data_IF_075028873829
#
_entry.id   IF_075028873829
#
_cell.length_a   1.000
_cell.length_b   1.000
_cell.length_c   1.000
_cell.angle_alpha   90.00
_cell.angle_beta   90.00
_cell.angle_gamma   90.00
#
_symmetry.space_group_name_H-M   'P 1'
#
loop_
_entity.id
_entity.type
_entity.pdbx_description
1 polymer ?
#
# COMPACT_ATOMS: atom_id res chain seq x y z
N UNK A 1 -19.94 10.58 4.12
CA UNK A 1 -19.57 9.42 4.32
C UNK A 1 -21.26 8.62 4.74
N UNK A 2 -21.84 7.32 3.62
CA UNK A 2 -23.03 6.98 3.68
C UNK A 2 -23.50 6.50 5.39
N UNK A 3 -22.18 5.77 5.62
CA UNK A 3 -22.38 4.51 6.78
C UNK A 3 -21.25 4.89 7.74
N UNK A 4 -20.84 4.80 8.97
CA UNK A 4 -19.86 4.56 9.42
C UNK A 4 -19.72 3.31 9.46
N UNK A 5 -18.17 2.71 9.43
CA UNK A 5 -17.67 1.45 9.07
C UNK A 5 -16.44 1.09 10.29
N UNK A 6 -16.16 -0.09 10.81
CA UNK A 6 -14.61 -0.19 11.80
C UNK A 6 -13.77 0.18 10.20
N UNK A 7 -12.80 1.03 10.71
CA UNK A 7 -12.03 1.37 9.86
C UNK A 7 -11.88 2.33 8.93
N UNK A 8 -12.92 2.87 8.73
CA UNK A 8 -13.60 4.09 7.81
C UNK A 8 -13.00 3.42 6.49
N UNK A 9 -13.54 4.60 5.50
CA UNK A 9 -12.73 3.95 4.05
C UNK A 9 -11.43 4.00 3.47
N UNK A 10 -10.59 5.36 4.61
CA UNK A 10 -9.57 5.12 4.31
C UNK A 10 -8.53 3.92 4.71
N UNK A 11 -8.38 3.15 6.21
CA UNK A 11 -7.80 2.08 6.46
C UNK A 11 -8.28 0.87 5.90
N UNK A 12 -9.85 0.67 5.51
CA UNK A 12 -10.18 -0.45 4.58
C UNK A 12 -9.38 -0.59 3.36
N UNK A 13 -9.76 0.58 2.62
CA UNK A 13 -8.74 0.32 1.66
C UNK A 13 -7.13 0.35 1.42
N UNK A 14 -6.07 1.11 2.71
CA UNK A 14 -5.08 1.08 2.44
C UNK A 14 -4.73 -0.41 3.03
N UNK A 15 -5.56 -1.50 4.05
CA UNK A 15 -5.13 -2.37 5.00
C UNK A 15 -5.88 -3.84 3.69
N UNK A 16 -6.57 -3.66 2.56
CA UNK A 16 -6.71 -4.72 1.91
C UNK A 16 -5.60 -4.79 0.89
N UNK A 17 -5.04 -3.39 0.74
CA UNK A 17 -3.99 -3.34 -0.30
C UNK A 17 -2.50 -4.05 0.37
N UNK A 18 -2.25 -3.59 1.92
CA UNK A 18 -1.29 -3.90 2.44
C UNK A 18 -1.52 -5.42 2.96
N UNK A 19 -2.54 -6.06 2.72
CA UNK A 19 -3.29 -7.67 3.32
C UNK A 19 -2.27 -8.06 1.72
N UNK A 20 -2.87 -7.97 0.13
CA UNK A 20 -2.20 -8.53 -0.64
C UNK A 20 -0.73 -8.43 -0.72
N UNK A 21 -0.08 -6.77 -0.57
CA UNK A 21 1.18 -7.24 -0.36
C UNK A 21 1.88 -7.66 0.70
N UNK A 22 1.91 -8.35 1.48
CA UNK A 22 2.22 -9.39 2.41
C UNK A 22 1.88 -10.79 1.85
N UNK A 23 0.55 -11.33 1.41
CA UNK A 23 0.88 -12.20 0.44
C UNK A 23 1.82 -12.64 -0.30
N UNK A 24 1.65 -11.75 -1.26
CA UNK A 24 2.93 -11.42 -2.24
C UNK A 24 4.66 -11.35 -1.73
N UNK A 25 4.86 -10.73 -0.86
CA UNK A 25 5.86 -11.18 -0.36
C UNK A 25 6.22 -12.64 0.40
N UNK A 26 5.44 -12.96 1.41
CA UNK A 26 5.29 -14.15 2.23
C UNK A 26 5.12 -15.62 0.77
N UNK A 27 4.42 -15.55 -0.42
CA UNK A 27 4.52 -16.35 -1.13
C UNK A 27 5.64 -16.55 -2.29
N UNK A 28 6.87 -15.30 -1.80
CA UNK A 28 8.31 -15.32 -2.71
C UNK A 28 7.82 -14.46 -4.03
N UNK A 29 6.27 -14.03 -4.28
CA UNK A 29 6.92 -13.75 -5.83
C UNK A 29 7.32 -12.71 -6.27
N UNK A 30 7.32 -11.78 -4.90
CA UNK A 30 8.61 -10.42 -5.25
C UNK A 30 9.13 -9.77 -3.76
N UNK A 31 10.25 -8.96 -3.95
CA UNK A 31 10.43 -8.57 -2.29
C UNK A 31 9.71 -7.44 -2.14
N UNK A 32 9.96 -6.97 -1.24
CA UNK A 32 9.17 -5.70 -0.45
C UNK A 32 9.81 -4.50 -1.57
N UNK A 33 10.68 -4.53 -1.86
CA UNK A 33 10.93 -3.33 -2.67
C UNK A 33 10.74 -2.78 -3.84
N UNK A 34 10.18 -4.04 -4.38
CA UNK A 34 9.46 -4.40 -5.94
C UNK A 34 8.08 -4.45 -5.64
N UNK A 35 7.56 -5.12 -4.58
CA UNK A 35 6.06 -4.52 -4.39
C UNK A 35 5.82 -3.06 -4.33
N UNK A 36 6.60 -2.36 -3.52
CA UNK A 36 6.90 -0.76 -3.21
C UNK A 36 6.95 -0.31 -4.45
N UNK A 37 7.40 -0.68 -5.34
CA UNK A 37 7.85 -0.06 -6.29
C UNK A 37 6.99 -0.08 -7.74
N UNK A 38 5.99 -1.29 -7.52
CA UNK A 38 5.15 -1.75 -8.17
C UNK A 38 3.52 -0.64 -7.89
N UNK A 39 4.07 -0.26 -6.64
CA UNK A 39 2.30 0.15 -6.07
C UNK A 39 2.85 2.10 -6.56
N UNK A 40 4.16 2.24 -6.03
CA UNK A 40 4.62 3.98 -6.42
C UNK A 40 4.48 4.24 -7.98
N UNK A 41 4.75 3.11 -8.48
CA UNK A 41 4.79 3.13 -10.29
C UNK A 41 3.66 3.06 -11.11
N UNK A 42 2.65 1.91 -10.37
CA UNK A 42 1.48 1.59 -11.13
C UNK A 42 0.68 2.56 -10.86
N UNK A 43 -0.70 1.43 -9.86
CA UNK A 43 -2.25 1.55 -9.57
C UNK A 43 -1.63 2.99 -8.35
N UNK A 44 -0.76 3.60 -7.32
CA UNK A 44 -0.64 4.11 -6.60
C UNK A 44 -0.65 5.68 -7.32
N UNK A 45 0.22 5.48 -8.40
CA UNK A 45 0.44 6.69 -9.29
C UNK A 45 -0.72 7.63 -9.35
N UNK A 46 -1.52 6.35 -10.23
CA UNK A 46 -2.91 6.81 -10.98
C UNK A 46 -4.11 7.32 -9.59
N UNK A 47 -4.36 6.78 -8.72
CA UNK A 47 -5.35 7.21 -7.57
C UNK A 47 -5.17 8.14 -6.67
N UNK A 48 -3.77 9.39 -6.81
CA UNK A 48 -4.29 10.21 -6.52
C UNK A 48 -4.79 11.39 -7.14
N UNK A 49 -5.15 11.15 -8.52
CA UNK A 49 -5.51 12.04 -9.80
C UNK A 49 -7.28 11.68 -9.83
N UNK A 50 -7.27 10.23 -9.99
CA UNK A 50 -8.34 9.46 -10.47
C UNK A 50 -8.55 8.57 -9.44
N UNK A 51 -8.43 8.30 -8.37
CA UNK A 51 -9.18 7.05 -7.27
C UNK A 51 -9.30 5.92 -8.26
N UNK A 52 -10.21 5.40 -7.39
CA UNK A 52 -10.28 3.55 -8.24
C UNK A 52 -11.53 3.60 -8.89
N UNK A 53 -12.54 4.13 -9.07
CA UNK A 53 -13.61 3.97 -9.70
C UNK A 53 -13.53 5.06 -11.29
N UNK A 54 -12.65 6.26 -11.09
CA UNK A 54 -12.60 6.74 -11.95
C UNK A 54 -11.73 5.87 -12.92
N UNK A 55 -10.38 5.58 -12.31
CA UNK A 55 -9.83 4.58 -13.48
C UNK A 55 -10.66 2.94 -13.99
N UNK A 56 -10.96 2.87 -13.16
CA UNK A 56 -11.92 1.69 -13.76
C UNK A 56 -12.85 1.96 -14.87
N UNK A 57 -13.74 3.48 -15.27
CA UNK A 57 -14.41 4.04 -15.78
C UNK A 57 -13.52 4.56 -17.21
N UNK A 58 -12.28 4.37 -16.70
CA UNK A 58 -11.54 5.11 -17.65
C UNK A 58 -10.72 3.66 -18.41
N UNK A 59 -10.98 2.68 -18.02
CA UNK A 59 -10.33 1.70 -18.44
C UNK A 59 -10.98 0.10 -19.05
N UNK A 60 -12.19 0.89 -18.65
CA UNK A 60 -13.46 -0.21 -19.40
C UNK A 60 -14.10 -0.89 -17.98
N UNK A 61 -14.84 -1.11 -17.73
CA UNK A 61 -15.95 -1.48 -16.35
C UNK A 61 -15.77 -3.34 -16.86
N UNK A 62 -16.31 -3.26 -18.18
CA UNK A 62 -16.20 -4.92 -18.75
C UNK A 62 -15.01 -5.76 -18.55
N UNK A 63 -13.33 -5.32 -18.53
CA UNK A 63 -12.31 -5.41 -18.46
C UNK A 63 -12.03 -5.52 -16.84
N UNK A 64 -12.32 -4.50 -16.58
CA UNK A 64 -12.38 -5.07 -14.79
C UNK A 64 -13.33 -6.23 -13.76
N UNK A 65 -14.35 -6.01 -14.80
CA UNK A 65 -15.08 -6.95 -14.77
C UNK A 65 -14.48 -8.37 -14.92
N UNK A 66 -14.14 -8.90 -16.01
CA UNK A 66 -13.66 -10.05 -16.72
C UNK A 66 -12.54 -10.71 -15.40
N UNK A 67 -11.56 -9.34 -15.42
CA UNK A 67 -10.22 -9.33 -14.45
C UNK A 67 -10.72 -9.61 -13.02
N UNK A 68 -11.75 -9.27 -12.83
CA UNK A 68 -12.39 -9.51 -11.23
C UNK A 68 -12.74 -11.13 -11.14
N UNK A 69 -13.28 -11.50 -12.03
CA UNK A 69 -13.88 -12.72 -11.88
C UNK A 69 -12.84 -14.35 -12.26
N UNK A 70 -11.72 -14.02 -12.34
CA UNK A 70 -10.68 -15.02 -11.74
C UNK A 70 -9.37 -14.41 -10.29
N UNK A 71 -9.51 -13.14 -10.80
CA UNK A 71 -8.40 -12.60 -9.80
C UNK A 71 -8.90 -12.81 -8.40
N UNK A 72 -10.13 -12.33 -8.49
CA UNK A 72 -10.14 -12.05 -6.92
C UNK A 72 -10.31 -13.43 -6.21
N UNK A 73 -10.27 -14.73 -6.36
CA UNK A 73 -10.21 -15.94 -5.73
C UNK A 73 -8.37 -16.12 -5.60
N UNK A 74 -8.04 -15.53 -6.27
CA UNK A 74 -6.54 -15.47 -6.03
C UNK A 74 -5.79 -14.54 -5.22
N UNK A 75 -6.78 -13.45 -4.95
CA UNK A 75 -6.57 -12.04 -3.74
C UNK A 75 -6.17 -12.54 -2.02
N UNK A 76 -5.81 -12.32 -1.95
CA UNK A 76 -5.27 -12.67 -0.22
C UNK A 76 -7.42 -11.81 0.52
N UNK A 77 -7.31 -13.35 1.23
CA UNK A 77 -8.83 -12.96 2.14
C UNK A 77 -8.11 -13.69 3.44
N UNK A 78 -7.38 -13.43 3.99
CA UNK A 78 -6.84 -13.38 5.22
C UNK A 78 -7.39 -12.83 6.26
N UNK A 79 -7.85 -13.30 7.94
CA UNK A 79 -8.47 -12.25 8.35
C UNK A 79 -7.68 -11.93 9.68
N UNK A 80 -6.58 -12.72 10.11
CA UNK A 80 -5.72 -12.74 11.19
C UNK A 80 -4.38 -11.82 10.38
N UNK A 81 -3.27 -11.20 11.13
CA UNK A 81 -1.96 -11.22 11.15
C UNK A 81 -1.36 -12.07 10.21
N UNK A 82 0.02 -12.10 9.22
CA UNK A 82 0.10 -12.97 8.44
C UNK A 82 1.87 -12.99 9.80
N UNK A 83 2.31 -14.39 9.28
CA UNK A 83 3.48 -14.64 9.50
C UNK A 83 4.64 -13.89 9.48
N UNK A 84 4.89 -13.32 8.73
CA UNK A 84 5.66 -12.15 8.29
C UNK A 84 5.22 -10.89 9.09
N UNK A 85 4.21 -10.52 9.80
CA UNK A 85 4.22 -9.09 10.82
C UNK A 85 3.95 -9.63 12.41
N UNK A 86 4.12 -11.12 12.68
CA UNK A 86 4.42 -11.43 13.73
C UNK A 86 5.65 -11.40 14.07
N UNK A 87 6.33 -12.04 12.85
CA UNK A 87 7.92 -11.51 13.14
C UNK A 87 8.47 -10.37 13.16
N UNK A 88 8.16 -9.35 12.55
CA UNK A 88 8.31 -7.91 13.04
C UNK A 88 7.71 -7.89 14.33
N UNK A 89 6.95 -7.98 14.74
CA UNK A 89 6.52 -7.53 16.44
C UNK A 89 7.75 -8.32 17.13
N UNK A 90 7.52 -9.88 17.44
CA UNK A 90 8.27 -10.72 18.26
C UNK A 90 10.21 -9.91 17.83
N UNK A 91 10.51 -9.41 17.17
CA UNK A 91 11.79 -8.94 17.07
C UNK A 91 11.87 -7.37 17.61
N UNK A 92 10.67 -6.91 17.32
CA UNK A 92 10.45 -5.43 18.19
C UNK A 92 11.31 -4.39 16.91
N UNK A 93 10.68 -4.62 15.45
CA UNK A 93 11.25 -4.40 14.22
C UNK A 93 9.74 -3.21 14.19
N UNK A 94 9.86 -2.48 14.69
CA UNK A 94 7.99 -1.39 14.85
C UNK A 94 8.49 -0.63 13.81
N UNK A 95 9.59 -0.31 12.79
CA UNK A 95 9.61 0.56 11.87
C UNK A 95 11.04 1.25 12.67
N UNK A 96 10.45 2.80 11.98
CA UNK A 96 11.50 4.29 12.33
C UNK A 96 11.95 4.33 13.68
N UNK A 97 10.84 3.79 14.39
CA UNK A 97 11.08 4.24 15.79
C UNK A 97 12.03 3.47 16.52
N UNK A 98 12.03 1.92 16.73
CA UNK A 98 12.97 1.31 16.58
C UNK A 98 14.60 1.03 15.52
N UNK A 99 14.33 1.92 14.72
CA UNK A 99 15.68 1.73 13.41
C UNK A 99 15.65 0.50 12.64
N UNK A 100 14.48 -0.10 12.56
CA UNK A 100 14.51 -1.39 11.77
C UNK A 100 12.82 -1.71 11.39
N UNK A 101 12.12 -1.85 10.30
CA UNK A 101 10.92 -2.44 9.76
C UNK A 101 11.25 -3.42 8.70
N UNK A 102 10.53 -3.16 8.13
CA UNK A 102 10.67 -3.96 6.57
C UNK A 102 12.20 -3.40 5.85
N UNK A 103 12.55 -2.55 6.39
CA UNK A 103 13.44 -1.72 6.17
C UNK A 103 14.61 -1.15 6.74
N UNK A 104 15.48 -1.17 6.40
CA UNK A 104 16.99 -0.89 7.96
C UNK A 104 16.52 0.98 7.92
N UNK A 105 16.21 1.31 9.05
CA UNK A 105 16.20 3.09 9.58
C UNK A 105 17.35 3.34 10.48
N UNK A 106 18.43 2.24 10.75
CA UNK A 106 19.72 3.12 11.67
C UNK A 106 20.17 3.89 11.01
N UNK A 107 21.20 4.45 12.04
CA UNK A 107 22.40 5.27 11.80
C UNK A 107 21.67 6.26 10.79
N UNK A 108 20.52 7.15 11.51
CA UNK A 108 20.08 8.01 11.07
C UNK A 108 19.23 8.44 9.71
N UNK A 109 18.98 6.88 8.99
CA UNK A 109 18.89 6.62 7.61
C UNK A 109 17.04 6.70 7.94
N UNK A 110 16.54 6.65 8.93
CA UNK A 110 14.67 7.09 9.35
C UNK A 110 14.44 8.45 9.42
N UNK A 111 15.33 9.31 9.82
CA UNK A 111 15.34 10.50 9.56
C UNK A 111 15.02 11.23 8.35
N UNK A 112 16.26 11.01 7.62
CA UNK A 112 16.20 10.57 6.21
C UNK A 112 15.16 10.58 5.56
N UNK A 113 14.76 9.08 5.68
CA UNK A 113 13.38 8.39 5.03
C UNK A 113 12.13 9.45 5.66
N UNK A 114 12.15 10.41 6.61
CA UNK A 114 10.86 10.80 6.89
C UNK A 114 11.23 12.44 6.41
N UNK A 115 12.35 13.16 5.99
CA UNK A 115 12.55 14.31 5.30
C UNK A 115 12.32 13.93 4.01
N UNK A 116 12.93 13.03 3.03
CA UNK A 116 12.54 12.70 2.14
C UNK A 116 10.83 12.37 1.76
N UNK A 117 10.40 11.92 2.67
CA UNK A 117 8.80 11.78 2.30
C UNK A 117 8.10 12.72 2.48
N UNK A 118 8.28 13.82 3.19
CA UNK A 118 7.88 15.06 3.30
C UNK A 118 7.99 16.09 2.23
N UNK A 119 8.83 16.10 1.95
CA UNK A 119 9.84 17.05 1.01
C UNK A 119 8.68 16.26 -0.74
N UNK A 120 8.27 14.91 -0.57
CA UNK A 120 8.09 14.48 -2.03
C UNK A 120 6.31 14.88 -2.09
N UNK A 121 5.78 14.57 -0.65
CA UNK A 121 4.26 14.80 -0.16
C UNK A 121 4.01 16.27 -0.60
N UNK A 122 4.95 17.15 -0.11
CA UNK A 122 4.80 18.94 -0.32
C UNK A 122 4.92 19.41 -1.74
N UNK A 123 5.68 18.91 -2.63
CA UNK A 123 5.61 18.85 -4.40
C UNK A 123 4.32 17.99 -4.64
N UNK A 124 3.79 16.67 -4.01
CA UNK A 124 2.51 16.12 -4.74
C UNK A 124 1.66 16.88 -4.25
N UNK A 125 1.37 17.76 -3.12
CA UNK A 125 0.00 18.47 -3.01
C UNK A 125 -0.08 19.43 -3.69
N UNK A 126 1.63 20.11 -3.85
CA UNK A 126 1.21 21.67 -5.33
C UNK A 126 0.66 21.35 -6.18
N UNK A 127 0.98 19.82 -7.10
CA UNK A 127 0.63 19.38 -8.38
C UNK A 127 -0.85 19.38 -8.31
N UNK A 128 -1.18 18.47 -7.16
CA UNK A 128 -2.55 17.87 -6.98
C UNK A 128 -3.70 19.33 -6.87
N UNK A 129 -3.33 20.22 -6.44
CA UNK A 129 -4.28 21.62 -5.87
C UNK A 129 -4.28 22.61 -6.98
N UNK A 130 -3.02 22.53 -7.46
CA UNK A 130 -3.14 23.63 -8.08
C UNK A 130 -3.87 23.18 -10.03
N UNK A 131 -4.67 22.31 -10.30
CA UNK A 131 -5.43 21.99 -11.27
C UNK A 131 -6.94 21.68 -11.00
#
# INVERSE_FOLDING_TARGET
MLKDVNGFIGNRIQFSVYREALKIVEEGIATIEDVDKAMKYGPGFRYPVLGPFETADLGGLDTFYYISSYLFNELSDVKEPTRLQQEMMDNNNLGVKTGKGWYDYSEGKGDEAMARRDKNFYKMLKNIHNN
#
